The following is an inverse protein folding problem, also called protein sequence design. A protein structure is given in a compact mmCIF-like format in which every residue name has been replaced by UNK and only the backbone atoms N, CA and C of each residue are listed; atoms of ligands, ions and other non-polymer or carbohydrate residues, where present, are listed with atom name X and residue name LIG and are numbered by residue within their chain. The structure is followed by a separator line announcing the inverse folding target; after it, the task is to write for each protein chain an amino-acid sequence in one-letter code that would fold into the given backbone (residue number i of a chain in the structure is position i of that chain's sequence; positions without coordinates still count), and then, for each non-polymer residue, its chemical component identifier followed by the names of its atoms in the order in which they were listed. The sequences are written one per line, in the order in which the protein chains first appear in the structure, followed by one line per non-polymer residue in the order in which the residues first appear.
data_IF_494217610978
#
_entry.id   IF_494217610978
#
_cell.length_a   1.000
_cell.length_b   1.000
_cell.length_c   1.000
_cell.angle_alpha   90.00
_cell.angle_beta   90.00
_cell.angle_gamma   90.00
#
_symmetry.space_group_name_H-M   'P 1'
#
loop_
_entity.id
_entity.type
_entity.pdbx_description
1 polymer ?
#
# COMPACT_ATOMS: atom_id res chain seq x y z
N UNK A 1 71.52 43.97 26.73
CA UNK A 1 71.30 42.85 27.26
C UNK A 1 69.62 43.13 27.95
N UNK A 2 69.01 42.68 27.70
CA UNK A 2 68.10 41.59 27.56
C UNK A 2 68.14 40.51 28.71
N UNK A 3 67.18 40.38 29.44
CA UNK A 3 65.91 39.24 29.00
C UNK A 3 64.56 39.23 30.04
N UNK A 4 63.78 39.59 29.42
CA UNK A 4 62.32 39.02 30.69
C UNK A 4 62.40 38.11 31.46
N UNK A 5 61.28 37.76 32.42
CA UNK A 5 61.05 36.65 32.90
C UNK A 5 59.65 37.38 33.50
N UNK A 6 58.75 36.99 32.85
CA UNK A 6 56.89 36.75 33.04
C UNK A 6 56.55 36.38 34.09
N UNK A 7 55.86 36.21 34.66
CA UNK A 7 55.20 34.84 35.83
C UNK A 7 53.59 34.16 35.01
N UNK A 8 53.77 32.82 35.22
CA UNK A 8 52.27 32.30 34.92
C UNK A 8 51.30 31.98 36.43
N UNK A 9 50.09 32.39 36.72
CA UNK A 9 49.61 31.40 36.91
C UNK A 9 48.77 31.24 38.45
N UNK A 10 48.09 31.77 38.93
CA UNK A 10 46.53 31.13 39.15
C UNK A 10 45.85 31.54 40.39
N UNK A 11 44.47 32.66 39.94
CA UNK A 11 43.99 33.45 40.41
C UNK A 11 42.89 31.28 41.33
N UNK A 12 42.84 30.88 41.81
CA UNK A 12 41.85 30.20 42.31
C UNK A 12 40.47 31.03 43.01
N UNK A 13 39.59 30.82 42.19
CA UNK A 13 37.80 31.65 41.91
C UNK A 13 37.86 30.32 42.95
N UNK A 14 36.56 30.69 44.24
CA UNK A 14 36.01 30.01 45.18
C UNK A 14 34.53 30.46 44.55
N UNK A 15 33.94 28.88 43.80
CA UNK A 15 32.46 29.15 42.92
C UNK A 15 31.37 28.26 44.65
N UNK A 16 30.98 29.18 45.07
CA UNK A 16 30.16 28.74 45.83
C UNK A 16 28.71 27.89 44.94
N UNK A 17 28.60 27.41 45.54
CA UNK A 17 27.57 26.19 45.07
C UNK A 17 26.52 26.55 46.05
N UNK A 18 25.10 27.00 44.97
CA UNK A 18 24.14 27.51 45.25
C UNK A 18 23.31 26.48 45.02
N UNK A 19 22.41 25.16 45.83
CA UNK A 19 21.47 24.38 45.82
C UNK A 19 20.36 25.29 44.45
N UNK A 20 20.22 24.93 43.34
CA UNK A 20 18.84 24.90 42.61
C UNK A 20 17.58 24.40 43.51
N UNK A 21 16.68 25.00 43.91
CA UNK A 21 15.49 24.37 44.52
C UNK A 21 14.76 23.69 42.77
N UNK A 22 14.34 22.11 43.40
CA UNK A 22 13.77 21.66 42.52
C UNK A 22 12.60 21.79 42.22
N UNK A 23 11.78 23.14 41.70
CA UNK A 23 10.34 22.87 41.60
C UNK A 23 9.66 21.69 41.00
N UNK A 24 8.71 21.09 41.36
CA UNK A 24 7.88 20.05 40.86
C UNK A 24 7.13 20.76 39.74
N UNK A 25 7.93 20.58 38.15
CA UNK A 25 7.08 20.71 36.90
C UNK A 25 5.87 19.95 36.75
N UNK A 26 4.91 20.13 37.44
CA UNK A 26 3.03 19.67 37.00
C UNK A 26 3.07 19.97 35.82
N UNK A 27 3.38 19.28 34.72
CA UNK A 27 3.34 19.01 33.37
C UNK A 27 2.03 18.39 33.63
N UNK A 28 0.70 18.96 33.81
CA UNK A 28 -0.56 18.53 33.85
C UNK A 28 -0.52 18.38 32.44
N UNK A 29 -0.25 16.85 31.91
CA UNK A 29 -0.16 16.34 30.36
C UNK A 29 -1.69 16.29 30.41
N UNK A 30 -2.49 17.58 29.40
CA UNK A 30 -4.19 16.71 29.12
C UNK A 30 -4.07 15.85 28.70
N UNK A 31 -4.49 14.65 29.45
CA UNK A 31 -4.58 13.42 28.68
C UNK A 31 -5.67 13.35 27.95
N UNK A 32 -5.92 13.62 26.68
CA UNK A 32 -6.43 13.65 25.29
C UNK A 32 -7.11 12.31 25.12
N UNK A 33 -8.27 12.01 25.99
CA UNK A 33 -8.70 10.47 26.02
C UNK A 33 -8.98 10.57 24.89
N UNK A 34 -8.26 9.43 24.09
CA UNK A 34 -8.06 8.89 23.02
C UNK A 34 -9.68 8.04 22.93
N UNK A 35 -10.64 8.92 22.54
CA UNK A 35 -11.96 8.18 22.34
C UNK A 35 -11.69 7.08 21.19
N UNK A 36 -11.54 5.45 22.27
CA UNK A 36 -11.35 4.14 21.37
C UNK A 36 -12.71 4.52 20.17
N UNK A 37 -11.85 4.77 19.09
CA UNK A 37 -12.72 4.24 17.97
C UNK A 37 -13.39 2.85 17.60
N UNK A 38 -14.78 3.43 17.89
CA UNK A 38 -15.63 2.06 17.64
C UNK A 38 -14.97 1.36 16.66
N UNK A 39 -14.68 0.00 16.76
CA UNK A 39 -14.26 -0.85 15.72
C UNK A 39 -15.56 -0.51 14.90
N UNK A 40 -14.79 -0.16 13.53
CA UNK A 40 -16.01 0.20 12.33
C UNK A 40 -15.91 -1.26 11.98
N UNK A 41 -16.79 -1.40 11.82
CA UNK A 41 -17.45 -3.06 11.29
C UNK A 41 -17.31 -2.30 9.85
N UNK A 42 -16.00 -3.06 9.28
CA UNK A 42 -15.63 -2.68 8.21
C UNK A 42 -16.56 -2.92 6.83
N UNK A 43 -17.64 -2.53 6.40
CA UNK A 43 -18.56 -3.05 5.57
C UNK A 43 -18.10 -1.81 4.19
N UNK A 44 -17.52 -1.06 4.19
CA UNK A 44 -16.54 -0.68 3.13
C UNK A 44 -15.92 -1.52 1.96
N UNK A 45 -14.98 -2.27 3.04
CA UNK A 45 -13.63 -3.10 2.65
C UNK A 45 -14.80 -4.47 1.81
N UNK A 46 -15.44 -4.95 2.76
CA UNK A 46 -16.69 -6.02 2.36
C UNK A 46 -17.56 -5.71 0.97
N UNK A 47 -18.18 -4.38 1.10
CA UNK A 47 -18.30 -4.03 -0.28
C UNK A 47 -17.70 -3.72 -1.15
N UNK A 48 -16.03 -3.55 -1.39
CA UNK A 48 -15.26 -3.25 -2.37
C UNK A 48 -14.94 -5.04 -2.85
N UNK A 49 -14.76 -5.93 -1.78
CA UNK A 49 -15.01 -7.31 -2.39
C UNK A 49 -15.67 -7.73 -3.13
N UNK A 50 -16.74 -7.74 -2.63
CA UNK A 50 -18.07 -8.24 -3.43
C UNK A 50 -17.99 -7.26 -4.85
N UNK A 51 -17.83 -5.77 -5.01
CA UNK A 51 -17.24 -5.32 -6.20
C UNK A 51 -16.66 -6.19 -6.99
N UNK A 52 -15.24 -6.45 -6.13
CA UNK A 52 -14.47 -7.55 -7.11
C UNK A 52 -14.99 -8.54 -7.34
N UNK A 53 -15.44 -9.18 -6.66
CA UNK A 53 -16.10 -10.55 -6.97
C UNK A 53 -17.19 -10.51 -8.25
N UNK A 54 -17.91 -9.27 -8.40
CA UNK A 54 -18.72 -9.13 -9.46
C UNK A 54 -18.36 -8.94 -10.88
N UNK A 55 -16.78 -8.19 -10.59
CA UNK A 55 -16.08 -7.78 -11.85
C UNK A 55 -15.47 -9.20 -12.14
N UNK A 56 -15.17 -10.24 -11.12
CA UNK A 56 -15.10 -11.68 -11.90
C UNK A 56 -16.31 -11.99 -12.48
N UNK A 57 -17.19 -12.50 -11.80
CA UNK A 57 -18.07 -13.02 -12.51
C UNK A 57 -19.00 -12.47 -14.04
N UNK A 58 -18.72 -11.19 -13.81
CA UNK A 58 -19.05 -10.76 -15.29
C UNK A 58 -17.89 -10.51 -16.34
N UNK A 59 -16.79 -10.52 -15.78
CA UNK A 59 -15.75 -11.62 -16.76
C UNK A 59 -15.50 -12.44 -16.65
N UNK A 60 -16.26 -13.62 -16.40
CA UNK A 60 -16.42 -14.96 -16.34
C UNK A 60 -17.20 -15.02 -17.41
N UNK A 61 -19.09 -14.68 -17.66
CA UNK A 61 -19.54 -14.77 -17.88
C UNK A 61 -19.48 -13.68 -19.85
N UNK A 62 -18.57 -12.82 -19.42
CA UNK A 62 -17.97 -12.30 -21.13
C UNK A 62 -17.42 -13.21 -21.74
N UNK A 63 -16.55 -13.91 -21.02
CA UNK A 63 -15.20 -14.76 -21.47
C UNK A 63 -16.01 -16.33 -22.11
N UNK A 64 -16.94 -16.86 -21.39
CA UNK A 64 -17.74 -17.49 -21.69
C UNK A 64 -18.66 -17.42 -23.28
N UNK A 65 -18.47 -16.09 -23.40
CA UNK A 65 -19.22 -15.81 -24.78
C UNK A 65 -18.61 -15.58 -25.74
N UNK A 66 -17.09 -14.71 -25.55
CA UNK A 66 -16.25 -13.92 -26.27
C UNK A 66 -14.77 -14.21 -26.57
N UNK A 67 -14.81 -15.57 -25.22
CA UNK A 67 -13.81 -16.02 -25.09
C UNK A 67 -12.75 -16.75 -26.38
N UNK A 68 -11.90 -17.28 -25.65
CA UNK A 68 -10.75 -18.21 -27.20
C UNK A 68 -10.70 -19.42 -26.11
N UNK A 69 -11.02 -19.94 -25.62
CA UNK A 69 -11.30 -21.54 -24.69
C UNK A 69 -10.91 -21.39 -23.60
N UNK A 70 -11.55 -21.77 -22.84
CA UNK A 70 -10.83 -22.05 -21.30
C UNK A 70 -9.97 -22.33 -20.80
N UNK A 71 -9.07 -23.11 -21.55
CA UNK A 71 -7.33 -23.32 -21.58
C UNK A 71 -6.75 -22.39 -21.74
N UNK A 72 -6.88 -21.34 -22.64
CA UNK A 72 -6.20 -20.02 -22.59
C UNK A 72 -6.55 -19.35 -21.35
N UNK A 73 -7.94 -19.26 -21.20
CA UNK A 73 -8.54 -18.56 -20.22
C UNK A 73 -7.36 -19.05 -18.32
N UNK A 74 -7.57 -20.27 -18.46
CA UNK A 74 -6.52 -21.25 -17.38
C UNK A 74 -5.31 -20.69 -16.68
N UNK A 75 -4.78 -20.74 -18.66
CA UNK A 75 -3.07 -20.55 -18.40
C UNK A 75 -2.84 -19.07 -17.85
N UNK A 76 -4.05 -17.70 -18.75
CA UNK A 76 -3.24 -16.72 -18.23
C UNK A 76 -3.66 -16.27 -16.95
N UNK A 77 -4.75 -16.61 -16.28
CA UNK A 77 -5.46 -16.56 -15.55
C UNK A 77 -4.67 -17.16 -14.26
N UNK A 78 -4.03 -17.85 -14.10
CA UNK A 78 -3.01 -18.86 -13.14
C UNK A 78 -1.54 -18.64 -13.16
N UNK A 79 -1.28 -17.72 -14.69
CA UNK A 79 0.07 -17.63 -14.80
C UNK A 79 0.53 -16.61 -13.42
N UNK A 80 2.04 -16.77 -13.39
CA UNK A 80 2.37 -15.98 -12.29
C UNK A 80 2.24 -14.33 -12.73
N UNK A 81 2.23 -13.50 -11.58
CA UNK A 81 2.03 -12.11 -11.58
C UNK A 81 3.83 -11.60 -11.52
N UNK A 82 3.93 -11.33 -12.50
CA UNK A 82 5.06 -10.67 -12.83
C UNK A 82 5.46 -9.05 -12.28
N UNK A 83 4.32 -8.58 -12.43
CA UNK A 83 4.49 -7.20 -11.49
C UNK A 83 4.99 -7.15 -9.79
N UNK A 84 4.94 -8.59 -9.57
CA UNK A 84 5.39 -8.78 -8.45
C UNK A 84 6.87 -8.72 -8.39
N UNK A 85 7.76 -9.21 -9.16
CA UNK A 85 9.11 -8.89 -9.46
C UNK A 85 9.65 -7.17 -9.44
N UNK A 86 8.73 -6.35 -10.01
CA UNK A 86 9.11 -5.03 -8.96
C UNK A 86 9.48 -4.98 -7.65
N UNK A 87 9.03 -5.64 -6.35
CA UNK A 87 9.70 -5.39 -5.59
C UNK A 87 11.01 -5.46 -5.14
N UNK A 88 11.73 -6.49 -5.74
CA UNK A 88 13.08 -6.55 -6.12
C UNK A 88 14.02 -5.28 -6.24
N UNK A 89 12.95 -4.14 -6.65
CA UNK A 89 13.84 -3.06 -6.83
C UNK A 89 12.64 -1.75 -5.85
N UNK A 90 12.61 -2.53 -4.63
CA UNK A 90 11.64 -2.34 -3.30
C UNK A 90 10.35 -1.69 -2.92
N UNK A 91 9.58 -1.30 -2.17
CA UNK A 91 8.28 -1.16 -2.08
C UNK A 91 7.62 -0.04 -3.10
N UNK A 92 8.51 0.60 -3.27
CA UNK A 92 7.76 2.21 -3.94
C UNK A 92 7.29 1.38 -5.63
N UNK A 93 8.54 0.79 -6.20
CA UNK A 93 8.61 0.60 -7.41
C UNK A 93 7.90 -0.63 -7.39
N UNK A 94 7.88 -1.95 -6.58
CA UNK A 94 7.12 -2.57 -6.47
C UNK A 94 5.22 -2.43 -6.44
N UNK A 95 5.15 -1.31 -5.81
CA UNK A 95 3.86 -0.58 -5.39
C UNK A 95 3.19 -0.31 -6.82
N UNK A 96 4.08 0.67 -7.25
CA UNK A 96 3.81 1.12 -8.72
C UNK A 96 3.39 0.44 -9.84
N UNK A 97 4.08 -0.80 -10.43
CA UNK A 97 4.44 -1.61 -11.11
C UNK A 97 2.70 -2.79 -10.88
N UNK A 98 2.45 -3.17 -9.88
CA UNK A 98 1.75 -3.91 -9.20
C UNK A 98 0.17 -3.09 -9.36
N UNK A 99 -0.02 -1.70 -9.15
CA UNK A 99 -0.91 -0.90 -9.26
C UNK A 99 -1.50 -0.82 -10.84
N UNK A 100 -0.06 -0.31 -11.28
CA UNK A 100 -0.33 -0.71 -13.22
C UNK A 100 -0.66 -1.83 -13.54
N UNK A 101 -1.21 -3.07 -12.99
CA UNK A 101 -1.08 -4.33 -13.30
C UNK A 101 -2.55 -4.39 -12.89
N UNK A 102 -2.79 -4.03 -11.59
CA UNK A 102 -4.10 -4.00 -10.79
C UNK A 102 -4.58 -3.60 -10.94
N UNK A 103 -5.07 -2.30 -11.64
CA UNK A 103 -5.86 -1.13 -12.05
C UNK A 103 -7.21 -1.52 -12.96
N UNK A 104 -8.34 -1.28 -12.81
CA UNK A 104 -9.29 -1.51 -13.98
C UNK A 104 -9.19 -1.03 -14.68
N UNK A 105 -8.42 0.20 -15.45
CA UNK A 105 -7.82 1.26 -16.41
C UNK A 105 -7.54 0.12 -17.01
N UNK A 106 -6.54 -0.69 -17.16
CA UNK A 106 -5.96 -1.16 -18.41
C UNK A 106 -7.21 -2.16 -18.68
N UNK A 107 -7.23 -3.06 -18.01
CA UNK A 107 -7.97 -4.20 -18.73
C UNK A 107 -9.34 -3.41 -19.43
N UNK A 108 -9.88 -2.21 -18.75
CA UNK A 108 -10.98 -1.81 -19.45
C UNK A 108 -10.55 -1.30 -20.45
N UNK A 109 -9.86 -0.48 -20.67
CA UNK A 109 -9.08 -0.08 -21.92
C UNK A 109 -8.91 -0.74 -23.45
N UNK A 110 -8.12 -2.19 -22.67
CA UNK A 110 -7.79 -3.02 -23.96
C UNK A 110 -9.26 -3.55 -24.13
N UNK A 111 -10.02 -4.08 -23.29
CA UNK A 111 -11.89 -4.44 -23.55
C UNK A 111 -12.48 -3.45 -24.66
N UNK A 112 -12.17 -2.14 -24.09
CA UNK A 112 -12.75 -1.39 -25.36
C UNK A 112 -12.43 -1.18 -26.27
N UNK A 113 -11.06 -1.19 -26.86
CA UNK A 113 -10.12 -1.39 -27.21
C UNK A 113 -10.33 -2.53 -28.63
N UNK A 114 -10.75 -3.57 -28.05
CA UNK A 114 -11.13 -4.74 -28.46
C UNK A 114 -12.72 -5.04 -29.17
N UNK A 115 -13.40 -4.14 -28.90
CA UNK A 115 -14.78 -3.88 -28.71
C UNK A 115 -14.64 -3.32 -30.45
N UNK A 116 -14.33 -1.96 -30.18
CA UNK A 116 -14.26 -0.72 -31.16
C UNK A 116 -13.29 -1.07 -32.52
N UNK A 117 -12.15 -1.91 -32.11
CA UNK A 117 -11.27 -1.95 -33.30
C UNK A 117 -12.23 -3.56 -33.79
N UNK A 118 -12.58 -4.03 -33.36
CA UNK A 118 -13.32 -5.64 -33.94
C UNK A 118 -11.69 -6.72 -33.74
N UNK A 119 -11.42 -6.43 -32.85
CA UNK A 119 -10.43 -7.13 -31.72
C UNK A 119 -10.77 -8.63 -31.43
N UNK A 120 -10.90 -9.64 -31.77
CA UNK A 120 -11.42 -10.95 -30.57
C UNK A 120 -10.47 -11.49 -29.72
N UNK A 121 -9.50 -11.03 -30.03
CA UNK A 121 -8.23 -11.56 -29.05
C UNK A 121 -8.12 -10.61 -27.84
N UNK A 122 -8.32 -9.12 -28.20
CA UNK A 122 -8.29 -7.82 -27.01
C UNK A 122 -9.42 -8.10 -26.06
N UNK A 123 -10.11 -8.01 -26.90
CA UNK A 123 -11.95 -8.84 -26.09
C UNK A 123 -11.16 -9.72 -25.05
N UNK A 124 -11.08 -10.94 -25.55
CA UNK A 124 -10.43 -12.14 -24.95
C UNK A 124 -9.49 -11.85 -23.73
N UNK A 125 -8.47 -10.87 -24.04
CA UNK A 125 -7.53 -10.63 -23.42
C UNK A 125 -7.42 -9.68 -22.21
N UNK A 126 -8.94 -8.79 -22.47
CA UNK A 126 -9.26 -7.68 -22.04
C UNK A 126 -10.14 -8.27 -20.93
N UNK A 127 -11.05 -9.47 -20.99
CA UNK A 127 -11.60 -10.46 -20.01
C UNK A 127 -10.89 -10.82 -19.39
N UNK A 128 -9.64 -12.17 -19.63
CA UNK A 128 -9.03 -12.38 -18.99
C UNK A 128 -8.30 -11.37 -17.48
N UNK A 129 -7.84 -10.72 -18.55
CA UNK A 129 -7.43 -9.37 -17.41
C UNK A 129 -7.92 -9.04 -16.53
N UNK A 130 -9.35 -8.66 -16.72
CA UNK A 130 -10.44 -7.78 -15.76
C UNK A 130 -10.63 -9.08 -15.27
N UNK A 131 -10.80 -10.41 -15.30
CA UNK A 131 -11.13 -11.68 -14.38
C UNK A 131 -9.92 -11.73 -13.11
N UNK A 132 -8.59 -11.69 -13.81
CA UNK A 132 -7.70 -11.26 -12.73
C UNK A 132 -7.49 -10.26 -11.96
N UNK A 133 -8.00 -9.09 -12.07
CA UNK A 133 -8.17 -8.24 -11.40
C UNK A 133 -9.27 -8.07 -10.06
N UNK A 134 -10.49 -8.49 -10.73
CA UNK A 134 -11.66 -8.67 -9.61
C UNK A 134 -11.63 -9.62 -9.01
N UNK A 135 -10.15 -10.88 -9.35
CA UNK A 135 -10.05 -11.62 -8.18
C UNK A 135 -9.11 -11.63 -7.72
N UNK A 136 -8.55 -10.45 -7.41
CA UNK A 136 -7.56 -10.15 -6.86
C UNK A 136 -7.99 -9.18 -5.94
N UNK A 137 -9.01 -8.66 -6.17
CA UNK A 137 -9.87 -7.28 -5.16
C UNK A 137 -11.02 -8.10 -4.29
N UNK A 138 -11.55 -9.31 -4.92
CA UNK A 138 -12.47 -9.96 -4.42
C UNK A 138 -11.64 -10.64 -2.90
N UNK A 139 -10.60 -11.32 -3.28
CA UNK A 139 -9.61 -11.90 -2.15
C UNK A 139 -9.01 -10.77 -1.17
N UNK A 140 -9.01 -9.53 -1.86
CA UNK A 140 -8.89 -8.57 -0.67
C UNK A 140 -7.37 -8.36 -0.70
N UNK A 141 -6.54 -8.49 -2.05
CA UNK A 141 -5.33 -7.64 -2.38
C UNK A 141 -4.89 -6.42 -2.80
N UNK A 142 -6.13 -6.19 -3.88
CA UNK A 142 -6.44 -4.96 -4.40
C UNK A 142 -5.14 -3.70 -4.27
N UNK A 143 -5.20 -2.71 -5.03
CA UNK A 143 -4.04 -1.92 -4.96
C UNK A 143 -3.14 -1.23 -3.32
N UNK A 144 -2.41 -1.62 -3.99
CA UNK A 144 -0.78 -1.31 -2.86
C UNK A 144 -0.54 0.55 -2.74
N UNK A 145 -0.32 0.36 -1.26
CA UNK A 145 0.85 2.05 -0.61
C UNK A 145 1.87 1.47 -0.99
N UNK A 146 2.71 2.61 -0.99
CA UNK A 146 4.12 2.42 -0.96
C UNK A 146 4.61 2.22 0.11
N UNK A 147 4.44 1.87 1.06
CA UNK A 147 4.46 1.66 2.69
C UNK A 147 5.09 -0.30 2.56
N UNK A 148 4.47 -0.61 1.61
CA UNK A 148 4.60 -1.88 1.76
C UNK A 148 3.50 -3.16 0.90
N UNK A 149 4.23 -4.26 0.38
CA UNK A 149 3.31 -5.26 -0.51
C UNK A 149 1.58 -5.77 0.67
N UNK A 150 1.95 -5.76 1.76
CA UNK A 150 0.60 -5.79 2.67
C UNK A 150 -0.35 -4.42 3.17
N UNK A 151 0.36 -2.98 2.78
CA UNK A 151 -0.26 -2.20 3.00
C UNK A 151 -1.81 -2.01 1.59
N UNK A 152 -2.98 -2.27 2.25
CA UNK A 152 -3.71 -2.36 0.64
C UNK A 152 -4.69 -1.04 0.81
N UNK A 153 -5.40 -0.19 0.01
CA UNK A 153 -6.73 -0.05 0.13
C UNK A 153 -7.72 -0.56 0.92
N UNK A 154 -7.83 -2.08 0.46
CA UNK A 154 -9.07 -3.22 0.88
C UNK A 154 -8.22 -3.64 3.03
N UNK A 155 -7.44 -2.82 3.44
CA UNK A 155 -7.03 -3.42 4.20
C UNK A 155 -5.68 -4.17 4.22
N UNK A 156 -4.84 -4.36 5.24
CA UNK A 156 -3.82 -5.01 5.51
C UNK A 156 -4.04 -6.16 5.53
N UNK A 157 -3.14 -7.22 4.79
CA UNK A 157 -2.96 -8.22 4.42
C UNK A 157 -2.28 -9.11 5.17
N UNK A 158 -3.15 -10.35 5.77
CA UNK A 158 -2.40 -11.01 7.61
C UNK A 158 -2.95 -10.70 8.28
N UNK A 159 -2.38 -9.95 9.18
CA UNK A 159 -2.35 -9.43 10.90
C UNK A 159 -4.07 -8.90 10.74
N UNK A 160 -5.05 -8.55 11.24
CA UNK A 160 -6.33 -7.98 11.41
C UNK A 160 -5.78 -6.98 11.95
N UNK A 161 -6.69 -5.89 10.72
CA UNK A 161 -6.49 -4.30 10.44
C UNK A 161 -6.89 -3.75 12.04
N UNK A 162 -6.13 -3.00 13.05
CA UNK A 162 -6.04 -2.16 14.41
C UNK A 162 -7.02 -1.39 13.75
N UNK A 163 -7.76 -0.90 12.65
CA UNK A 163 -8.58 0.47 12.28
C UNK A 163 -9.55 -0.20 11.79
#
# INVERSE_FOLDING_TARGET
MADMGSPPGFARFVSLHRPALREPQHHVAAEVSREPAAPAVDGVRTVLRFEGAVVLAVALVGYAQFGMGWGVFALWLLAPDLSLLGYLAGPRVGAALYNAAHALIGPVLLLAFGVFAAQPWAVAGGLIWLARVGLDHALGFGLKYATGFASTHLGRIGRADPW
#
